data_IF_043210825988
#
_entry.id   IF_043210825988
#
_cell.length_a   1.000
_cell.length_b   1.000
_cell.length_c   1.000
_cell.angle_alpha   90.00
_cell.angle_beta   90.00
_cell.angle_gamma   90.00
#
_symmetry.space_group_name_H-M   'P 1'
#
loop_
_entity.id
_entity.type
_entity.pdbx_description
1 polymer ?
#
# COMPACT_ATOMS: atom_id res chain seq x y z
N UNK A 1 9.14 42.34 -21.37
CA UNK A 1 8.56 41.69 -20.75
C UNK A 1 7.76 40.49 -20.87
N UNK A 2 8.46 39.15 -20.10
CA UNK A 2 8.34 38.21 -20.51
C UNK A 2 6.95 37.46 -19.55
N UNK A 3 6.15 37.19 -19.68
CA UNK A 3 4.92 36.40 -18.85
C UNK A 3 5.52 34.80 -18.81
N UNK A 4 5.46 34.29 -17.67
CA UNK A 4 5.49 33.05 -17.15
C UNK A 4 4.26 32.00 -17.50
N UNK A 5 4.20 31.23 -18.00
CA UNK A 5 2.81 30.63 -18.18
C UNK A 5 3.02 29.38 -17.06
N UNK A 6 1.76 30.04 -16.22
CA UNK A 6 1.21 29.50 -15.04
C UNK A 6 1.56 27.70 -15.13
N UNK A 7 1.81 27.01 -14.36
CA UNK A 7 1.46 25.92 -13.82
C UNK A 7 0.58 25.27 -13.71
N UNK A 8 0.06 23.96 -14.11
CA UNK A 8 -1.10 23.83 -13.94
C UNK A 8 -0.90 22.59 -13.15
N UNK A 9 -1.35 22.52 -11.71
CA UNK A 9 -1.37 21.58 -10.73
C UNK A 9 -2.75 20.26 -11.26
N UNK A 10 -2.59 19.12 -11.34
CA UNK A 10 -3.71 18.69 -11.49
C UNK A 10 -4.25 18.14 -10.68
N UNK A 11 -4.96 18.64 -10.26
CA UNK A 11 -6.19 18.31 -9.10
C UNK A 11 -7.62 17.99 -9.51
N UNK A 12 -7.24 15.90 -9.54
CA UNK A 12 -8.05 15.31 -9.80
C UNK A 12 -7.75 13.33 -9.59
N UNK A 13 -7.56 13.47 -8.26
CA UNK A 13 -7.34 11.71 -7.79
C UNK A 13 -8.59 11.27 -8.06
N UNK A 14 -9.70 12.39 -7.36
CA UNK A 14 -10.92 12.04 -7.80
C UNK A 14 -11.39 11.00 -9.00
N UNK A 15 -11.10 10.97 -9.58
CA UNK A 15 -10.97 10.28 -11.14
C UNK A 15 -10.52 8.41 -11.11
N UNK A 16 -9.73 8.90 -10.06
CA UNK A 16 -9.05 6.97 -9.79
C UNK A 16 -9.81 6.01 -9.27
N UNK A 17 -11.10 6.87 -8.38
CA UNK A 17 -12.33 5.67 -8.21
C UNK A 17 -13.13 5.68 -8.72
N UNK A 18 -13.13 6.57 -10.08
CA UNK A 18 -14.19 6.75 -11.46
C UNK A 18 -13.77 6.09 -12.39
N UNK A 19 -13.83 4.90 -13.47
CA UNK A 19 -13.55 4.79 -13.87
C UNK A 19 -13.85 5.69 -15.38
N UNK A 20 -12.86 6.18 -15.70
CA UNK A 20 -12.46 6.12 -17.46
C UNK A 20 -11.09 6.17 -17.45
N UNK A 21 -10.59 5.39 -18.72
CA UNK A 21 -9.52 5.10 -19.25
C UNK A 21 -8.86 3.97 -19.15
N UNK A 22 -10.19 2.87 -20.02
CA UNK A 22 -9.05 1.87 -20.61
C UNK A 22 -9.47 2.17 -21.70
N UNK A 23 -8.28 2.57 -22.82
CA UNK A 23 -8.05 2.61 -24.14
C UNK A 23 -6.41 3.05 -24.21
N UNK A 24 -5.92 2.36 -25.09
CA UNK A 24 -4.77 2.49 -25.55
C UNK A 24 -3.38 2.38 -24.83
N UNK A 25 -2.81 0.80 -25.34
CA UNK A 25 -1.88 0.99 -26.14
C UNK A 25 -1.16 -0.74 -25.62
N UNK A 26 -0.60 -1.13 -26.80
CA UNK A 26 0.01 -2.59 -27.26
C UNK A 26 0.94 -2.87 -26.57
N UNK A 27 0.68 -4.30 -25.87
CA UNK A 27 2.15 -5.01 -25.59
C UNK A 27 2.83 -5.84 -26.62
N UNK A 28 3.97 -5.38 -26.74
CA UNK A 28 4.92 -6.14 -27.96
C UNK A 28 6.03 -6.77 -27.01
N UNK A 29 6.31 -7.97 -26.52
CA UNK A 29 7.74 -8.90 -26.12
C UNK A 29 8.88 -8.56 -27.21
N UNK A 30 10.32 -9.12 -26.66
CA UNK A 30 11.33 -8.67 -27.43
C UNK A 30 11.69 -10.11 -26.45
N UNK A 31 12.17 -11.72 -27.44
CA UNK A 31 13.61 -12.22 -26.74
C UNK A 31 14.41 -11.71 -27.57
N UNK A 32 15.89 -12.07 -26.80
CA UNK A 32 17.18 -12.72 -27.70
C UNK A 32 17.89 -13.62 -26.96
N UNK A 33 18.48 -13.82 -28.13
CA UNK A 33 18.95 -15.49 -27.57
C UNK A 33 20.67 -15.43 -27.37
N UNK A 34 21.30 -16.43 -26.77
CA UNK A 34 22.45 -16.98 -26.71
C UNK A 34 23.92 -16.64 -26.64
N UNK A 35 24.48 -16.74 -25.54
CA UNK A 35 25.90 -17.61 -25.22
C UNK A 35 26.77 -16.79 -26.02
N UNK A 36 28.37 -17.63 -25.96
CA UNK A 36 28.71 -18.55 -24.34
C UNK A 36 29.54 -18.56 -23.55
N UNK A 37 30.22 -20.17 -23.37
CA UNK A 37 30.57 -20.47 -22.51
C UNK A 37 32.42 -20.54 -22.66
N UNK A 38 33.19 -20.06 -21.23
CA UNK A 38 34.63 -20.21 -21.92
C UNK A 38 34.86 -20.84 -20.38
N UNK A 39 35.99 -22.12 -20.17
CA UNK A 39 36.08 -23.29 -19.93
C UNK A 39 37.17 -23.11 -18.68
N UNK A 40 36.84 -24.23 -17.81
CA UNK A 40 37.68 -24.25 -16.56
C UNK A 40 38.96 -25.29 -17.14
N UNK A 41 40.11 -24.62 -15.92
CA UNK A 41 39.98 -25.35 -14.67
C UNK A 41 41.78 -25.33 -14.20
N UNK A 42 42.89 -25.51 -13.26
CA UNK A 42 42.72 -25.94 -11.58
C UNK A 42 43.61 -25.32 -11.07
N UNK A 43 43.19 -24.81 -10.03
CA UNK A 43 44.29 -25.21 -8.98
C UNK A 43 46.47 -25.20 -8.32
N UNK A 44 46.40 -24.19 -7.37
CA UNK A 44 47.07 -24.97 -6.03
C UNK A 44 46.78 -24.23 -5.34
N UNK A 45 46.59 -23.98 -3.88
CA UNK A 45 47.20 -23.32 -2.33
C UNK A 45 48.20 -24.26 -1.86
N UNK A 46 49.07 -23.19 -1.06
CA UNK A 46 49.48 -23.84 0.27
C UNK A 46 48.77 -23.15 1.35
N UNK A 47 48.28 -24.06 2.54
CA UNK A 47 47.45 -23.77 3.95
C UNK A 47 48.78 -23.30 4.82
N UNK A 48 47.90 -22.00 5.22
CA UNK A 48 48.85 -21.41 6.96
C UNK A 48 47.36 -21.43 7.60
N UNK A 49 47.55 -21.34 8.80
CA UNK A 49 46.50 -21.28 9.91
C UNK A 49 46.29 -20.07 10.05
N UNK A 50 45.18 -19.23 9.35
CA UNK A 50 44.85 -18.01 10.54
C UNK A 50 43.84 -18.29 11.48
N UNK A 51 44.18 -17.67 12.37
CA UNK A 51 43.00 -17.86 14.09
C UNK A 51 42.28 -16.74 13.63
N UNK A 52 40.92 -17.28 13.15
CA UNK A 52 39.75 -16.40 13.30
C UNK A 52 38.88 -16.31 14.61
N UNK A 53 39.13 -14.76 14.62
CA UNK A 53 38.34 -14.33 15.24
C UNK A 53 37.37 -13.97 14.81
N UNK A 54 36.13 -14.70 15.10
CA UNK A 54 34.60 -14.23 14.86
C UNK A 54 34.03 -13.18 15.48
N UNK A 55 34.67 -11.96 14.80
CA UNK A 55 33.61 -10.89 14.79
C UNK A 55 32.35 -11.05 13.37
N UNK A 56 31.54 -11.63 14.38
CA UNK A 56 30.47 -11.87 13.70
C UNK A 56 29.49 -10.40 13.39
N UNK A 57 29.90 -9.20 12.65
CA UNK A 57 28.97 -8.15 12.97
C UNK A 57 27.70 -8.31 11.99
N UNK A 58 27.05 -8.99 12.30
CA UNK A 58 25.98 -9.08 11.28
C UNK A 58 25.38 -7.08 10.50
N UNK A 59 26.19 -6.98 9.09
CA UNK A 59 25.31 -6.19 8.81
C UNK A 59 24.15 -6.60 7.97
N UNK A 60 23.63 -6.18 9.31
CA UNK A 60 21.78 -7.19 8.64
C UNK A 60 21.48 -5.49 7.34
N UNK A 61 21.18 -6.17 6.74
CA UNK A 61 20.30 -5.48 5.57
C UNK A 61 19.29 -5.79 6.28
N UNK A 62 18.46 -4.73 6.91
CA UNK A 62 17.29 -4.49 7.56
C UNK A 62 16.23 -5.12 6.33
N UNK A 63 16.01 -6.11 7.46
CA UNK A 63 15.08 -6.95 6.73
C UNK A 63 13.52 -6.03 5.84
N UNK A 64 13.04 -6.38 4.77
CA UNK A 64 12.05 -5.73 4.47
C UNK A 64 10.52 -5.75 5.06
N UNK A 65 10.43 -6.71 5.63
CA UNK A 65 9.28 -7.02 6.94
C UNK A 65 9.17 -6.61 8.15
N UNK A 66 10.44 -5.80 8.43
CA UNK A 66 10.48 -5.00 9.68
C UNK A 66 10.72 -3.75 9.34
N UNK A 67 11.09 -3.08 8.28
CA UNK A 67 10.87 -1.98 7.26
C UNK A 67 9.15 -1.85 7.37
N UNK A 68 8.24 -2.76 6.70
CA UNK A 68 7.25 -2.68 6.17
C UNK A 68 6.18 -2.74 7.41
N UNK A 69 6.79 -3.48 8.42
CA UNK A 69 6.07 -3.77 9.58
C UNK A 69 6.37 -2.43 10.44
N UNK A 70 7.28 -1.63 10.34
CA UNK A 70 7.45 -0.82 11.24
C UNK A 70 6.69 1.34 10.83
N UNK A 71 6.61 0.97 9.68
CA UNK A 71 5.80 1.93 8.32
C UNK A 71 4.09 1.78 8.39
N UNK A 72 4.17 0.12 9.15
CA UNK A 72 2.43 -0.07 9.28
C UNK A 72 2.15 0.42 10.66
N UNK A 73 3.17 0.35 11.35
CA UNK A 73 2.83 1.33 13.06
C UNK A 73 2.81 2.40 13.23
N UNK A 74 3.70 2.58 12.58
CA UNK A 74 3.73 4.48 12.29
C UNK A 74 2.45 5.24 11.36
N UNK A 75 2.24 4.59 10.24
CA UNK A 75 1.14 4.74 10.02
C UNK A 75 -0.69 4.87 10.41
N UNK A 76 -0.76 3.59 11.76
CA UNK A 76 -1.35 3.19 12.46
C UNK A 76 -1.49 4.51 13.18
N UNK A 77 -0.45 5.00 14.38
CA UNK A 77 -0.43 5.95 15.54
C UNK A 77 -0.81 7.19 14.40
N UNK A 78 -0.36 7.49 13.68
CA UNK A 78 -0.97 8.81 12.65
C UNK A 78 -1.99 8.70 12.35
N UNK A 79 -2.83 7.93 11.92
CA UNK A 79 -3.48 7.92 11.53
C UNK A 79 -4.99 7.63 12.88
N UNK A 80 -4.60 6.98 13.51
CA UNK A 80 -5.55 7.20 14.98
C UNK A 80 -5.23 8.60 15.65
N UNK A 81 -4.33 9.25 15.64
CA UNK A 81 -4.06 10.24 16.16
C UNK A 81 -4.71 11.44 15.15
N UNK A 82 -4.57 11.47 14.23
CA UNK A 82 -5.23 12.16 13.36
C UNK A 82 -7.10 12.06 13.43
N UNK A 83 -7.70 11.26 13.13
CA UNK A 83 -9.13 10.87 13.10
C UNK A 83 -9.51 11.52 14.35
N UNK A 84 -9.07 11.24 15.44
CA UNK A 84 -9.31 11.44 16.85
C UNK A 84 -9.05 13.19 17.37
N UNK A 85 -7.99 13.95 16.52
CA UNK A 85 -8.30 15.57 16.54
C UNK A 85 -9.09 16.05 15.88
N UNK A 86 -10.39 15.01 15.48
CA UNK A 86 -11.08 15.71 14.30
C UNK A 86 -12.41 16.31 15.26
N UNK A 87 -13.02 17.72 15.10
CA UNK A 87 -14.11 17.65 15.19
C UNK A 87 -15.14 17.13 14.77
N UNK A 88 -16.66 17.20 15.32
CA UNK A 88 -17.65 16.04 14.90
C UNK A 88 -17.78 17.10 13.45
N UNK A 89 -17.56 18.40 13.65
CA UNK A 89 -18.34 18.90 11.84
C UNK A 89 -17.16 18.76 11.06
N UNK A 90 -16.32 18.15 11.20
CA UNK A 90 -14.82 18.20 10.16
C UNK A 90 -15.19 16.41 9.89
N UNK A 91 -15.51 15.23 11.03
CA UNK A 91 -15.85 14.15 10.41
C UNK A 91 -17.23 14.15 9.74
N UNK A 92 -17.91 14.96 9.31
CA UNK A 92 -19.20 15.56 8.69
C UNK A 92 -19.08 16.08 6.95
N UNK A 93 -17.52 16.69 7.15
CA UNK A 93 -17.41 17.40 5.94
C UNK A 93 -17.03 16.42 4.77
N UNK A 94 -17.74 16.53 3.52
CA UNK A 94 -17.94 15.58 2.58
C UNK A 94 -16.89 15.59 1.70
N UNK A 95 -16.08 14.90 0.92
CA UNK A 95 -15.36 14.51 0.07
C UNK A 95 -15.75 13.99 -1.19
N UNK A 96 -14.86 14.67 -2.22
CA UNK A 96 -15.34 13.76 -3.61
C UNK A 96 -16.53 14.97 -4.12
N UNK A 97 -16.66 15.84 -5.27
CA UNK A 97 -17.84 16.41 -5.75
C UNK A 97 -18.60 15.29 -6.87
N UNK A 98 -17.73 14.57 -7.01
CA UNK A 98 -18.28 13.03 -8.07
C UNK A 98 -18.56 12.00 -7.33
N UNK A 99 -19.17 10.96 -7.82
CA UNK A 99 -19.08 9.48 -6.91
C UNK A 99 -19.94 9.43 -5.78
N UNK A 100 -18.99 8.65 -4.97
CA UNK A 100 -19.72 8.30 -3.50
C UNK A 100 -19.27 9.48 -2.60
N UNK A 101 -20.62 10.52 -2.13
CA UNK A 101 -19.92 12.13 -1.06
C UNK A 101 -19.89 11.52 -0.15
N UNK A 102 -18.57 10.95 0.18
CA UNK A 102 -18.33 9.87 0.93
C UNK A 102 -18.15 11.24 2.44
N UNK A 103 -18.39 10.80 4.06
CA UNK A 103 -18.44 11.79 4.95
C UNK A 103 -16.41 11.80 5.33
N UNK A 104 -15.77 12.47 5.89
CA UNK A 104 -14.65 12.13 6.50
C UNK A 104 -14.73 11.17 7.43
N UNK A 105 -15.66 10.82 8.19
CA UNK A 105 -15.86 9.29 8.94
C UNK A 105 -15.82 8.11 7.94
N UNK A 106 -16.49 8.43 7.22
CA UNK A 106 -16.93 7.07 6.06
C UNK A 106 -15.34 6.88 5.59
N UNK A 107 -14.92 8.04 5.00
CA UNK A 107 -12.98 7.04 4.45
C UNK A 107 -12.73 6.45 5.31
N UNK A 108 -12.86 6.60 7.37
CA UNK A 108 -12.20 5.69 8.18
C UNK A 108 -12.63 4.23 7.65
N UNK A 109 -14.14 4.55 7.69
CA UNK A 109 -15.07 2.97 7.23
C UNK A 109 -14.46 2.24 5.92
N UNK A 110 -13.99 3.22 5.02
CA UNK A 110 -13.56 2.22 3.89
C UNK A 110 -12.09 1.82 3.94
N UNK A 111 -11.07 2.63 4.70
CA UNK A 111 -10.03 2.10 5.13
C UNK A 111 -10.17 0.98 5.82
N UNK A 112 -10.73 0.64 7.00
CA UNK A 112 -11.42 -0.83 7.85
C UNK A 112 -11.78 -2.00 6.55
N UNK A 113 -12.70 -1.18 5.82
CA UNK A 113 -13.19 -2.61 4.37
C UNK A 113 -12.23 -2.86 3.84
N UNK A 114 -11.61 -2.06 3.03
CA UNK A 114 -10.50 -2.58 2.14
C UNK A 114 -9.30 -2.99 2.62
N UNK A 115 -8.49 -2.51 3.77
CA UNK A 115 -7.57 -3.12 4.27
C UNK A 115 -7.70 -4.76 4.80
N UNK A 116 -9.01 -4.81 5.56
CA UNK A 116 -9.76 -6.14 5.31
C UNK A 116 -9.95 -7.08 4.01
N UNK A 117 -9.91 -6.43 3.22
CA UNK A 117 -9.75 -7.32 1.79
C UNK A 117 -8.17 -7.75 1.22
N UNK A 118 -7.57 -6.77 1.68
CA UNK A 118 -6.01 -6.60 1.33
C UNK A 118 -5.46 -7.53 1.87
N UNK A 119 -6.28 -8.43 3.17
CA UNK A 119 -5.45 -8.99 3.68
C UNK A 119 -6.14 -10.10 3.35
N UNK A 120 -7.35 -10.62 2.52
CA UNK A 120 -7.77 -12.20 1.97
C UNK A 120 -6.57 -12.09 0.77
N UNK A 121 -6.23 -10.84 -0.17
CA UNK A 121 -4.86 -11.47 -1.16
C UNK A 121 -3.95 -11.67 -0.48
N UNK A 122 -3.09 -10.87 -0.07
CA UNK A 122 -2.17 -10.96 0.72
C UNK A 122 -2.24 -12.91 0.94
N UNK A 123 -2.74 -13.22 1.72
CA UNK A 123 -2.89 -14.43 2.20
C UNK A 123 -3.44 -15.60 1.12
N UNK A 124 -4.07 -15.11 0.16
CA UNK A 124 -4.12 -15.71 -0.91
C UNK A 124 -2.79 -15.93 -1.92
N UNK A 125 -2.03 -14.78 -1.69
CA UNK A 125 -0.55 -15.03 -2.89
C UNK A 125 -0.08 -15.73 -1.97
N UNK A 126 -0.05 -15.52 -0.76
CA UNK A 126 0.71 -16.48 -0.21
C UNK A 126 0.19 -17.87 0.15
N UNK A 127 -0.30 -18.55 -0.24
CA UNK A 127 -1.04 -19.63 -0.34
C UNK A 127 -0.49 -19.77 -1.92
N UNK A 128 -0.01 -19.27 -2.81
CA UNK A 128 0.07 -19.54 -3.98
C UNK A 128 -1.13 -19.32 -5.08
N UNK A 129 -2.27 -18.49 -4.56
CA UNK A 129 -3.21 -18.40 -4.97
C UNK A 129 -2.71 -17.55 -6.55
N UNK A 130 -3.65 -16.66 -7.29
CA UNK A 130 -3.59 -16.31 -8.21
C UNK A 130 -3.67 -14.71 -7.86
N UNK A 131 -4.18 -14.30 -6.58
CA UNK A 131 -4.49 -12.98 -6.09
C UNK A 131 -5.85 -12.39 -6.29
N UNK A 132 -6.56 -11.22 -6.90
CA UNK A 132 -7.33 -10.88 -6.56
C UNK A 132 -8.19 -10.88 -8.39
N UNK A 133 -9.91 -11.19 -8.31
CA UNK A 133 -10.14 -11.63 -9.62
C UNK A 133 -10.17 -10.36 -10.42
N UNK A 134 -9.95 -11.10 -11.52
CA UNK A 134 -9.48 -10.21 -12.77
C UNK A 134 -10.44 -8.99 -13.34
N UNK A 135 -11.93 -9.65 -13.05
CA UNK A 135 -13.48 -8.61 -12.75
C UNK A 135 -13.37 -7.83 -11.61
N UNK A 136 -12.75 -7.67 -10.49
CA UNK A 136 -12.90 -6.91 -9.23
C UNK A 136 -13.65 -5.73 -9.49
N UNK A 137 -14.57 -5.60 -9.03
CA UNK A 137 -15.13 -4.10 -9.39
C UNK A 137 -15.58 -3.19 -7.91
N UNK A 138 -14.47 -2.40 -8.16
CA UNK A 138 -14.39 -1.33 -7.32
C UNK A 138 -15.81 -0.35 -6.45
N UNK A 139 -16.50 0.19 -7.50
CA UNK A 139 -17.29 0.57 -7.32
C UNK A 139 -18.07 -0.49 -6.57
N UNK A 140 -18.44 -1.19 -6.47
CA UNK A 140 -19.33 -2.23 -6.22
C UNK A 140 -19.46 -1.99 -4.70
N UNK A 141 -17.67 -2.83 -4.64
CA UNK A 141 -16.77 -3.20 -3.54
C UNK A 141 -17.29 -1.74 -2.44
N UNK A 142 -16.64 -1.03 -2.59
CA UNK A 142 -17.04 0.36 -1.59
C UNK A 142 -18.74 0.91 -1.32
N UNK A 143 -19.38 0.65 -2.74
CA UNK A 143 -20.81 0.83 -2.72
C UNK A 143 -21.53 -0.38 -1.33
N UNK A 144 -20.75 -1.36 -1.37
CA UNK A 144 -21.34 -2.32 -0.48
C UNK A 144 -20.64 -2.54 0.86
N UNK A 145 -19.14 -2.32 0.88
CA UNK A 145 -18.64 -2.82 2.04
C UNK A 145 -18.49 -1.01 3.14
N UNK A 146 -18.20 -0.24 2.56
CA UNK A 146 -17.92 1.14 3.72
C UNK A 146 -19.43 1.10 3.95
N UNK A 147 -20.76 1.49 3.79
CA UNK A 147 -22.04 1.38 4.49
C UNK A 147 -22.21 0.40 5.78
N UNK A 148 -21.24 -1.04 5.68
CA UNK A 148 -21.78 -1.51 6.83
C UNK A 148 -21.04 -1.02 8.12
N UNK A 149 -20.74 0.10 7.87
CA UNK A 149 -20.00 0.44 9.10
C UNK A 149 -20.85 2.18 9.62
N UNK A 150 -21.81 2.42 8.83
CA UNK A 150 -22.45 3.62 8.64
C UNK A 150 -23.39 3.30 10.40
N UNK A 151 -23.42 4.46 11.08
CA UNK A 151 -23.80 4.31 12.21
C UNK A 151 -22.63 4.23 13.74
N UNK A 152 -21.78 3.87 13.23
CA UNK A 152 -20.99 3.18 14.30
C UNK A 152 -20.30 4.68 15.05
N UNK A 153 -20.27 4.89 16.56
CA UNK A 153 -19.67 6.11 17.11
C UNK A 153 -17.83 5.80 16.58
N UNK A 154 -17.43 6.88 16.35
CA UNK A 154 -15.75 7.00 15.74
C UNK A 154 -14.89 6.21 16.83
N UNK A 155 -14.79 6.30 18.18
CA UNK A 155 -13.80 5.35 18.34
C UNK A 155 -14.02 4.06 18.62
N UNK A 156 -15.51 3.32 18.10
CA UNK A 156 -15.34 1.97 17.58
C UNK A 156 -15.13 1.83 16.23
N UNK A 157 -15.44 2.75 14.96
CA UNK A 157 -14.50 2.67 14.09
C UNK A 157 -12.93 2.41 14.43
N UNK A 158 -12.43 3.42 15.27
CA UNK A 158 -11.16 3.16 15.19
C UNK A 158 -10.58 2.13 15.62
N UNK A 159 -11.23 1.43 16.75
CA UNK A 159 -10.52 0.17 17.33
C UNK A 159 -10.90 -0.68 16.22
N UNK A 160 -11.86 -0.82 15.46
CA UNK A 160 -12.38 -1.70 14.09
C UNK A 160 -10.85 -1.74 13.22
N UNK A 161 -10.67 -0.20 12.46
CA UNK A 161 -9.46 0.09 11.86
C UNK A 161 -8.24 -0.32 12.44
N UNK A 162 -8.15 -0.22 14.10
CA UNK A 162 -6.66 -0.84 14.49
C UNK A 162 -6.57 -2.14 14.38
N UNK A 163 -7.43 -2.99 14.70
CA UNK A 163 -7.59 -4.43 15.13
C UNK A 163 -7.60 -5.00 13.09
N UNK A 164 -7.80 -4.30 12.16
CA UNK A 164 -7.47 -4.76 10.69
C UNK A 164 -6.14 -4.47 10.88
N UNK A 165 -5.58 -2.94 11.13
CA UNK A 165 -4.03 -3.15 10.96
C UNK A 165 -3.07 -3.80 11.40
N UNK A 166 -3.53 -4.17 12.25
CA UNK A 166 -2.61 -4.98 13.85
C UNK A 166 -2.44 -6.52 13.08
N UNK A 167 -3.56 -6.79 12.02
CA UNK A 167 -3.56 -8.30 11.58
C UNK A 167 -2.76 -7.80 10.68
N UNK A 168 -2.86 -6.82 10.06
CA UNK A 168 -1.90 -6.66 8.86
C UNK A 168 -0.12 -6.74 9.23
N UNK A 169 -0.07 -6.45 10.01
CA UNK A 169 1.13 -6.04 10.73
C UNK A 169 1.88 -7.69 11.67
N UNK A 170 0.12 -8.23 11.97
CA UNK A 170 1.37 -9.44 12.39
C UNK A 170 1.10 -10.43 10.97
N UNK A 171 0.31 -10.52 9.81
CA UNK A 171 0.73 -10.88 8.70
C UNK A 171 1.94 -11.20 8.05
N UNK A 172 2.08 -9.46 7.86
CA UNK A 172 3.46 -9.42 7.49
C UNK A 172 5.18 -9.77 8.42
N UNK A 173 5.09 -9.30 9.43
CA UNK A 173 5.71 -10.47 10.55
C UNK A 173 5.97 -11.60 10.67
N UNK A 174 5.10 -12.73 10.21
CA UNK A 174 4.76 -14.07 9.90
C UNK A 174 5.22 -14.38 8.35
N UNK A 175 5.28 -14.00 7.65
CA UNK A 175 6.15 -14.20 6.52
C UNK A 175 7.85 -14.43 6.56
N UNK A 176 8.18 -14.84 5.42
CA UNK A 176 9.45 -14.89 4.94
C UNK A 176 10.40 -14.01 4.31
N UNK A 177 11.26 -13.27 4.24
CA UNK A 177 11.67 -12.61 3.23
C UNK A 177 11.49 -12.99 2.09
N UNK A 178 11.68 -13.79 1.75
CA UNK A 178 11.33 -14.19 0.27
C UNK A 178 9.82 -14.44 0.34
N UNK A 179 8.66 -14.12 0.55
CA UNK A 179 7.59 -14.49 0.53
C UNK A 179 7.21 -13.30 -0.10
N UNK A 180 7.89 -12.24 0.48
CA UNK A 180 7.81 -10.99 -0.28
C UNK A 180 8.16 -10.84 -1.82
N UNK A 181 8.59 -11.35 -2.82
CA UNK A 181 9.02 -11.53 -3.93
C UNK A 181 7.42 -12.56 -4.66
N UNK A 182 6.67 -13.27 -3.71
CA UNK A 182 5.34 -13.91 -4.45
C UNK A 182 4.79 -12.68 -5.55
N UNK A 183 4.25 -12.91 -6.49
CA UNK A 183 3.22 -12.45 -7.28
C UNK A 183 1.95 -13.06 -7.53
N UNK A 184 0.90 -12.11 -7.64
CA UNK A 184 -0.32 -12.03 -8.12
C UNK A 184 -0.54 -10.85 -8.60
N UNK A 185 -2.55 -11.45 -8.72
CA UNK A 185 -2.69 -10.01 -9.16
C UNK A 185 -3.35 -9.13 -8.03
N UNK A 186 -3.23 -7.48 -8.40
CA UNK A 186 -3.94 -7.00 -7.79
C UNK A 186 -4.80 -6.01 -8.66
N UNK A 187 -6.07 -5.65 -8.04
CA UNK A 187 -6.81 -5.02 -8.71
C UNK A 187 -6.40 -3.58 -9.34
N UNK A 188 -5.81 -3.14 -8.40
CA UNK A 188 -5.48 -1.92 -9.00
C UNK A 188 -4.22 -1.55 -9.40
N UNK A 189 -3.25 -2.38 -8.99
CA UNK A 189 -1.78 -2.54 -9.83
C UNK A 189 -1.61 -3.03 -10.74
N UNK A 190 -2.49 -4.13 -11.22
CA UNK A 190 -2.15 -5.48 -11.83
C UNK A 190 -1.25 -6.66 -11.01
N UNK A 191 -0.52 -7.39 -12.33
CA UNK A 191 -0.10 -8.10 -11.79
C UNK A 191 1.36 -7.59 -11.46
N UNK A 192 1.40 -7.90 -9.89
CA UNK A 192 2.82 -8.01 -9.04
C UNK A 192 3.33 -8.12 -7.90
N UNK A 193 4.39 -8.11 -7.55
CA UNK A 193 4.84 -8.58 -6.24
C UNK A 193 3.85 -7.98 -4.79
N UNK A 194 3.91 -9.29 -3.93
CA UNK A 194 3.06 -8.97 -2.53
C UNK A 194 3.99 -7.74 -1.79
N UNK A 195 5.12 -7.48 -1.78
CA UNK A 195 6.14 -6.19 -1.10
C UNK A 195 5.08 -5.04 -1.49
N UNK A 196 4.97 -4.79 -2.74
CA UNK A 196 3.61 -3.52 -3.72
C UNK A 196 2.94 -3.34 -3.00
N UNK A 197 2.12 -4.71 -2.55
CA UNK A 197 0.35 -4.85 -2.58
C UNK A 197 0.44 -4.30 -1.17
N UNK A 198 1.54 -4.72 -0.06
CA UNK A 198 1.24 -4.46 0.77
C UNK A 198 2.03 -3.21 1.56
N UNK A 199 3.18 -2.48 0.72
CA UNK A 199 3.19 -0.65 0.90
C UNK A 199 1.94 0.36 0.71
N UNK A 200 1.13 -0.57 -0.52
CA UNK A 200 0.33 0.33 -0.64
C UNK A 200 -0.84 0.03 0.24
N UNK A 201 -1.33 -0.58 1.66
CA UNK A 201 -2.33 -0.55 2.42
C UNK A 201 -1.54 0.65 3.01
N UNK A 202 -0.48 1.37 3.64
CA UNK A 202 -0.36 2.39 4.18
C UNK A 202 -0.24 3.61 3.18
N UNK A 203 0.33 3.50 1.90
CA UNK A 203 0.55 4.66 1.22
C UNK A 203 -1.04 5.24 0.60
N UNK A 204 -2.08 3.99 0.28
CA UNK A 204 -3.68 4.31 -0.11
C UNK A 204 -4.26 5.23 1.02
N UNK A 205 -3.80 4.81 2.58
CA UNK A 205 -4.47 5.75 3.63
C UNK A 205 -3.77 7.12 3.71
N UNK A 206 -2.53 7.28 3.55
CA UNK A 206 -2.17 8.95 3.68
C UNK A 206 -2.39 9.11 2.44
N UNK A 207 -2.37 8.92 1.24
CA UNK A 207 -3.60 9.83 0.48
C UNK A 207 -4.36 10.17 0.60
N UNK A 208 -5.64 9.29 1.17
CA UNK A 208 -6.97 9.62 1.52
C UNK A 208 -7.01 10.39 2.33
N UNK A 209 -6.13 10.47 3.32
CA UNK A 209 -5.68 11.72 4.61
C UNK A 209 -5.51 12.89 4.52
N UNK A 210 -4.68 13.29 2.64
CA UNK A 210 -4.09 14.28 2.56
C UNK A 210 -5.70 14.89 1.49
N UNK A 211 -6.48 13.67 1.41
CA UNK A 211 -7.74 14.34 0.98
C UNK A 211 -8.61 15.05 1.65
N UNK A 212 -8.52 14.22 2.96
CA UNK A 212 -9.20 14.73 4.16
C UNK A 212 -8.82 16.15 4.53
N UNK A 213 -7.41 16.05 4.96
CA UNK A 213 -6.75 17.46 5.40
C UNK A 213 -7.27 18.46 4.70
N UNK A 214 -7.30 18.34 2.74
CA UNK A 214 -7.85 19.44 1.90
C UNK A 214 -8.75 19.83 1.85
N UNK A 215 -10.06 18.94 2.34
CA UNK A 215 -11.42 19.07 2.33
C UNK A 215 -11.53 20.13 3.69
N UNK A 216 -10.93 19.88 5.33
CA UNK A 216 -11.10 20.38 6.46
C UNK A 216 -10.30 21.81 6.73
N UNK A 217 -9.17 21.72 5.65
CA UNK A 217 -8.54 23.18 5.55
C UNK A 217 -7.35 22.82 6.44
N UNK A 218 -7.00 21.93 6.71
CA UNK A 218 -5.90 21.51 7.73
C UNK A 218 -4.46 20.77 6.73
N UNK A 219 -4.14 21.88 5.96
CA UNK A 219 -2.46 21.15 4.92
C UNK A 219 -1.73 21.43 5.47
N UNK A 220 -1.41 20.36 5.65
CA UNK A 220 0.69 20.66 6.36
C UNK A 220 1.35 22.14 5.80
N UNK A 221 1.79 22.54 6.44
CA UNK A 221 2.75 23.84 6.12
C UNK A 221 3.77 22.78 6.13
N UNK A 222 3.93 23.17 4.56
CA UNK A 222 5.35 22.94 3.81
C UNK A 222 6.30 23.84 4.40
N UNK A 223 7.49 22.94 5.45
CA UNK A 223 8.42 24.01 5.92
C UNK A 223 9.58 23.62 4.82
#
# INVERSE_FOLDING_TARGET
>A
MGGIPGVRTPSSWSGLCSSTWADTLPCRPLECHSRPRFKTRPLTHPVLPRRHFFKGGNNAMSDRRDVIAAELEKGLAETVSFFRSLSPEELRSRLYSDGAQWTVQQVLAHFTAIERSMQWLFNNILAGGPGAPPDFDFERFNRTQTPKYDGLPLDELIERFTAVRQETIRIVRQMQEQDLDREGLHAFHGRGRLDRFIRWAYEHVRLHEDDVRQVIGRRPTVK
#
